data_IF_512996373350
#
_entry.id   IF_512996373350
#
_cell.length_a   1.000
_cell.length_b   1.000
_cell.length_c   1.000
_cell.angle_alpha   90.00
_cell.angle_beta   90.00
_cell.angle_gamma   90.00
#
_symmetry.space_group_name_H-M   'P 1'
#
loop_
_entity.id
_entity.type
_entity.pdbx_description
1 polymer ?
#
# COMPACT_ATOMS: atom_id res chain seq x y z
N UNK A 1 14.78 5.36 -4.04
CA UNK A 1 13.40 5.24 -3.61
C UNK A 1 13.21 4.12 -2.82
N UNK A 2 12.88 3.91 -1.73
CA UNK A 2 13.08 3.82 -0.38
C UNK A 2 11.85 2.85 -0.58
N UNK A 3 11.71 1.24 -0.05
CA UNK A 3 10.59 0.81 0.12
C UNK A 3 10.55 -0.65 -0.74
N UNK A 4 9.97 -1.85 -0.04
CA UNK A 4 9.67 -3.05 -0.60
C UNK A 4 8.87 -2.87 -2.16
N UNK A 5 9.06 -3.95 -3.02
CA UNK A 5 8.00 -4.24 -4.00
C UNK A 5 7.34 -4.77 -3.60
N UNK A 6 5.40 -4.62 -3.48
CA UNK A 6 4.44 -5.17 -3.74
C UNK A 6 3.90 -5.72 -4.56
N UNK A 7 3.25 -7.22 -4.99
CA UNK A 7 2.73 -8.30 -5.83
C UNK A 7 1.63 -8.67 -5.21
N UNK A 8 0.52 -8.33 -5.98
CA UNK A 8 -0.30 -9.33 -5.67
C UNK A 8 -0.29 -10.73 -6.45
N UNK A 9 -0.45 -11.77 -5.60
CA UNK A 9 0.07 -13.08 -5.70
C UNK A 9 -0.53 -14.34 -5.44
N UNK A 10 -0.30 -15.46 -5.36
CA UNK A 10 -0.89 -16.19 -4.18
C UNK A 10 -0.13 -16.35 -2.78
N UNK A 11 -0.23 -16.38 -1.77
CA UNK A 11 0.99 -16.51 -0.97
C UNK A 11 1.65 -18.04 -1.42
N UNK A 12 2.93 -18.32 -1.18
CA UNK A 12 3.59 -19.42 -0.90
C UNK A 12 3.42 -20.56 0.57
N UNK A 13 2.81 -19.42 1.28
CA UNK A 13 2.55 -19.91 2.49
C UNK A 13 1.27 -19.11 3.56
N UNK A 14 -0.04 -20.01 3.57
CA UNK A 14 -1.30 -19.21 3.15
C UNK A 14 -1.27 -18.69 5.15
N UNK A 15 -0.69 -19.09 5.51
CA UNK A 15 -0.81 -18.69 7.22
C UNK A 15 0.38 -17.73 7.48
N UNK A 16 1.22 -17.08 7.30
CA UNK A 16 1.82 -16.28 7.27
C UNK A 16 1.00 -14.86 7.32
N UNK A 17 0.87 -14.49 8.80
CA UNK A 17 0.28 -13.32 9.17
C UNK A 17 0.86 -11.94 8.76
N UNK A 18 2.02 -12.36 8.22
CA UNK A 18 2.97 -10.54 7.37
C UNK A 18 2.63 -10.21 6.36
N UNK A 19 1.41 -11.52 5.78
CA UNK A 19 0.68 -11.00 4.25
C UNK A 19 -0.13 -10.21 4.66
N UNK A 20 -1.00 -10.03 6.41
CA UNK A 20 -2.13 -9.26 6.13
C UNK A 20 -2.42 -7.79 6.14
N UNK A 21 -3.06 -7.32 5.89
CA UNK A 21 -3.18 -5.27 5.95
C UNK A 21 -4.22 -5.67 6.52
N UNK A 22 -4.00 -4.16 7.81
CA UNK A 22 -5.11 -3.39 8.63
C UNK A 22 -5.36 -2.02 7.90
N UNK A 23 -6.71 -2.18 7.72
CA UNK A 23 -7.50 -0.79 7.02
C UNK A 23 -7.52 0.17 8.61
N UNK A 24 -7.22 0.96 7.68
CA UNK A 24 -7.06 2.38 9.06
C UNK A 24 -7.77 3.37 8.25
N UNK A 25 -9.05 4.00 8.75
CA UNK A 25 -9.88 4.73 8.12
C UNK A 25 -9.02 6.23 8.70
N UNK A 26 -9.12 7.01 7.62
CA UNK A 26 -8.64 8.29 7.59
C UNK A 26 -9.30 8.99 6.25
N UNK A 27 -10.41 9.99 7.06
CA UNK A 27 -11.70 10.16 6.18
C UNK A 27 -12.33 9.50 5.53
N UNK A 28 -12.60 9.88 4.22
CA UNK A 28 -13.40 9.24 3.39
C UNK A 28 -11.90 8.19 2.63
N UNK A 29 -10.40 8.30 3.00
CA UNK A 29 -9.75 7.22 3.08
C UNK A 29 -9.34 6.22 3.56
N UNK A 30 -8.47 5.57 3.12
CA UNK A 30 -7.85 4.38 4.07
C UNK A 30 -6.68 4.52 3.81
N UNK A 31 -5.58 3.69 4.82
CA UNK A 31 -4.31 3.52 5.09
C UNK A 31 -4.33 1.75 5.25
N UNK A 32 -3.60 1.14 4.22
CA UNK A 32 -3.09 -0.47 4.81
C UNK A 32 -1.96 -0.18 5.24
N UNK A 33 -2.17 -0.96 6.61
CA UNK A 33 -0.94 -1.10 7.35
C UNK A 33 -0.77 -2.31 7.88
N UNK A 34 0.71 -3.09 6.97
CA UNK A 34 1.31 -4.38 6.58
C UNK A 34 2.45 -4.64 8.05
N UNK A 35 2.46 -5.93 8.01
CA UNK A 35 3.47 -5.86 9.62
C UNK A 35 4.63 -5.54 9.19
N UNK A 36 5.12 -4.91 10.62
CA UNK A 36 5.80 -3.95 10.56
C UNK A 36 5.93 -2.43 10.53
N UNK A 37 4.30 -2.23 10.62
CA UNK A 37 3.42 -1.10 10.84
C UNK A 37 4.27 -0.11 9.67
N UNK A 38 4.57 -0.46 8.54
CA UNK A 38 4.72 0.30 7.23
C UNK A 38 3.28 0.53 6.26
N UNK A 39 3.20 1.26 5.54
CA UNK A 39 2.01 0.90 4.86
C UNK A 39 1.82 0.94 3.32
N UNK A 40 0.79 0.22 2.65
CA UNK A 40 0.55 0.15 1.01
C UNK A 40 0.73 1.81 0.68
N UNK A 41 2.11 2.07 -0.40
CA UNK A 41 2.07 3.27 -0.90
C UNK A 41 2.30 3.26 -3.15
N UNK A 42 0.85 4.00 -3.19
CA UNK A 42 1.53 4.10 -4.23
C UNK A 42 2.66 5.33 -4.85
N UNK A 43 3.11 4.84 -5.52
CA UNK A 43 4.45 5.69 -6.18
C UNK A 43 4.07 5.93 -7.20
N UNK A 44 3.74 7.74 -7.16
CA UNK A 44 3.97 8.32 -8.13
C UNK A 44 5.38 9.18 -8.54
N UNK A 45 5.93 9.83 -9.82
CA UNK A 45 6.51 10.51 -10.18
C UNK A 45 7.05 9.91 -11.46
N UNK A 46 8.41 10.34 -11.90
CA UNK A 46 9.24 10.05 -13.33
C UNK A 46 9.86 8.39 -13.20
N UNK A 47 9.65 8.03 -14.30
CA UNK A 47 10.58 6.60 -14.19
C UNK A 47 11.51 6.64 -13.00
N UNK A 48 12.07 5.52 -13.05
CA UNK A 48 11.85 3.99 -13.12
C UNK A 48 10.43 3.64 -11.69
N UNK A 49 10.23 4.53 -11.13
CA UNK A 49 9.69 4.58 -9.67
C UNK A 49 8.00 4.58 -9.85
N UNK A 50 7.64 5.09 -11.31
CA UNK A 50 5.98 5.65 -11.69
C UNK A 50 5.58 4.02 -11.78
N UNK A 51 4.13 3.97 -11.63
CA UNK A 51 3.38 2.85 -11.57
C UNK A 51 3.68 1.81 -10.83
N UNK A 52 4.96 1.82 -9.69
CA UNK A 52 4.84 0.60 -8.60
C UNK A 52 4.02 0.82 -7.35
N UNK A 53 4.29 -0.18 -6.98
CA UNK A 53 2.94 -0.14 -5.46
C UNK A 53 4.34 -0.25 -4.06
N UNK A 54 4.58 0.02 -3.09
CA UNK A 54 5.67 -0.25 -2.17
C UNK A 54 5.00 -0.83 -1.12
N UNK A 55 5.53 -1.01 0.14
CA UNK A 55 5.59 -1.32 1.22
C UNK A 55 6.54 0.09 2.11
N UNK A 56 6.72 0.91 2.55
CA UNK A 56 7.37 1.91 2.75
C UNK A 56 6.67 2.94 4.26
N UNK A 57 6.98 3.92 4.91
CA UNK A 57 6.63 4.99 5.13
C UNK A 57 6.47 6.28 4.67
N UNK A 58 5.72 7.31 4.35
CA UNK A 58 6.37 8.27 3.60
C UNK A 58 7.35 9.15 4.81
N UNK A 59 8.17 10.06 4.43
CA UNK A 59 9.68 10.37 5.04
C UNK A 59 9.36 12.32 5.03
N UNK A 60 8.20 12.47 4.49
CA UNK A 60 8.49 14.10 3.63
C UNK A 60 6.60 13.97 3.19
N UNK A 61 6.49 15.52 3.46
CA UNK A 61 5.30 15.57 3.44
C UNK A 61 4.22 16.11 2.25
N UNK A 62 4.94 16.06 1.30
CA UNK A 62 4.81 15.67 -0.07
C UNK A 62 4.29 14.26 -0.53
N UNK A 63 4.88 13.21 0.38
CA UNK A 63 4.35 11.67 0.14
C UNK A 63 3.36 10.98 0.82
N UNK A 64 2.87 11.87 2.25
CA UNK A 64 1.94 11.74 3.09
C UNK A 64 0.90 11.25 2.02
N UNK A 65 0.19 11.85 1.37
CA UNK A 65 -0.86 11.18 0.29
C UNK A 65 -0.54 9.91 -0.18
N UNK A 66 0.07 9.44 -0.82
CA UNK A 66 0.83 8.62 -0.96
C UNK A 66 0.70 7.33 -0.73
N UNK A 67 0.42 7.22 0.73
CA UNK A 67 -0.47 6.06 1.56
C UNK A 67 -1.98 5.66 1.70
N UNK A 68 -2.80 6.76 1.40
CA UNK A 68 -4.41 7.17 1.40
C UNK A 68 -4.48 6.34 0.22
N UNK A 69 -6.13 5.97 0.12
CA UNK A 69 -6.42 4.85 -0.89
C UNK A 69 -7.45 5.16 -0.95
N UNK A 70 -8.38 4.82 -2.11
CA UNK A 70 -9.85 5.20 -2.28
C UNK A 70 -10.55 3.70 -2.52
N UNK A 71 -11.58 3.49 -1.66
CA UNK A 71 -12.10 2.09 -2.19
C UNK A 71 -13.44 2.16 -3.11
N UNK A 72 -13.64 1.82 -4.27
CA UNK A 72 -14.25 2.00 -5.08
C UNK A 72 -15.16 0.36 -4.88
N UNK A 73 -15.96 0.12 -4.64
CA UNK A 73 -17.25 -0.59 -4.81
C UNK A 73 -16.91 -1.39 -6.20
N UNK A 74 -16.94 -2.51 -7.19
CA UNK A 74 -17.06 -2.94 -8.37
C UNK A 74 -18.00 -3.87 -8.22
N UNK A 75 -19.34 -3.86 -8.97
CA UNK A 75 -20.48 -4.76 -9.12
C UNK A 75 -19.58 -5.86 -9.42
N UNK A 76 -20.16 -7.45 -9.26
CA UNK A 76 -19.47 -8.26 -9.26
C UNK A 76 -20.39 -9.23 -10.35
N UNK A 77 -19.90 -9.77 -11.94
CA UNK A 77 -20.94 -10.13 -13.12
C UNK A 77 -21.81 -10.86 -12.57
#
# INVERSE_FOLDING_TARGET
>A
MTGKKVIQTLPEKIKDLRIEWEVIRDGFQVKLRGFGGKYLRANGGMPPWRNKVTHDNPYSGSTLNWILWNVEPIDVP
#
